data_IF_466788119332
#
_entry.id   IF_466788119332
#
_cell.length_a   1.000
_cell.length_b   1.000
_cell.length_c   1.000
_cell.angle_alpha   90.00
_cell.angle_beta   90.00
_cell.angle_gamma   90.00
#
_symmetry.space_group_name_H-M   'P 1'
#
loop_
_entity.id
_entity.type
_entity.pdbx_description
1 polymer ?
#
# COMPACT_ATOMS: atom_id res chain seq x y z
N UNK A 1 8.75 -22.86 -19.79
CA UNK A 1 7.49 -22.74 -19.03
C UNK A 1 6.93 -21.16 -18.24
N UNK A 2 6.23 -20.82 -18.91
CA UNK A 2 5.76 -19.62 -18.47
C UNK A 2 5.64 -19.55 -16.67
N UNK A 3 5.69 -18.52 -16.27
CA UNK A 3 5.81 -17.63 -14.62
C UNK A 3 4.17 -18.51 -14.09
N UNK A 4 3.18 -18.48 -14.94
CA UNK A 4 1.75 -19.06 -14.49
C UNK A 4 1.76 -20.59 -14.35
N UNK A 5 2.37 -20.93 -15.32
CA UNK A 5 2.67 -22.83 -15.21
C UNK A 5 3.51 -23.04 -13.40
N UNK A 6 4.73 -22.17 -13.98
CA UNK A 6 5.76 -22.71 -12.87
C UNK A 6 4.92 -22.37 -11.45
N UNK A 7 4.45 -21.03 -10.85
CA UNK A 7 3.80 -20.55 -9.80
C UNK A 7 2.21 -20.39 -9.87
N UNK A 8 1.38 -20.88 -10.24
CA UNK A 8 -0.06 -20.63 -9.97
C UNK A 8 -0.31 -19.91 -9.64
N UNK A 9 -0.31 -20.41 -7.95
CA UNK A 9 -0.74 -19.57 -6.68
C UNK A 9 -0.22 -18.79 -6.77
N UNK A 10 0.92 -17.96 -7.06
CA UNK A 10 1.97 -16.60 -6.60
C UNK A 10 0.91 -16.10 -8.03
N UNK A 11 0.91 -16.71 -9.42
CA UNK A 11 0.31 -15.57 -10.07
C UNK A 11 -1.12 -15.19 -9.85
N UNK A 12 -1.72 -16.27 -9.36
CA UNK A 12 -3.18 -15.43 -9.19
C UNK A 12 -3.38 -14.23 -8.51
N UNK A 13 -2.27 -14.30 -6.98
CA UNK A 13 -2.36 -13.56 -6.15
C UNK A 13 -1.95 -12.29 -6.60
N UNK A 14 -1.07 -12.10 -7.40
CA UNK A 14 -0.50 -11.09 -8.63
C UNK A 14 -1.22 -10.35 -9.18
N UNK A 15 -2.33 -10.85 -9.94
CA UNK A 15 -3.19 -10.91 -10.63
C UNK A 15 -4.47 -10.03 -9.89
N UNK A 16 -4.89 -10.50 -8.78
CA UNK A 16 -5.52 -9.95 -7.82
C UNK A 16 -5.40 -8.88 -7.25
N UNK A 17 -3.55 -8.89 -6.59
CA UNK A 17 -3.32 -7.64 -5.92
C UNK A 17 -3.49 -6.32 -7.70
N UNK A 18 -2.97 -6.33 -8.76
CA UNK A 18 -3.26 -5.76 -9.68
C UNK A 18 -4.31 -5.74 -10.38
N UNK A 19 -5.23 -5.93 -9.96
CA UNK A 19 -7.08 -5.84 -10.77
C UNK A 19 -7.45 -4.79 -9.51
N UNK A 20 -7.06 -5.13 -8.00
CA UNK A 20 -7.25 -3.89 -7.31
C UNK A 20 -6.41 -2.47 -7.51
N UNK A 21 -5.27 -3.11 -7.97
CA UNK A 21 -4.42 -1.83 -8.16
C UNK A 21 -4.83 -1.01 -9.00
N UNK A 22 -5.26 -1.68 -9.95
CA UNK A 22 -5.41 -0.81 -11.43
C UNK A 22 -7.21 -0.03 -11.20
N UNK A 23 -7.86 -1.03 -10.62
CA UNK A 23 -9.35 -0.33 -10.01
C UNK A 23 -9.17 0.45 -9.43
N UNK A 24 -8.42 0.78 -8.45
CA UNK A 24 -8.21 2.11 -7.29
C UNK A 24 -7.57 2.86 -8.21
N UNK A 25 -6.53 2.88 -9.27
CA UNK A 25 -6.30 3.83 -10.14
C UNK A 25 -6.94 4.19 -11.30
N UNK A 26 -7.72 3.42 -11.53
CA UNK A 26 -9.74 3.78 -12.32
C UNK A 26 -10.09 5.16 -11.53
N UNK A 27 -10.53 4.46 -10.60
CA UNK A 27 -11.49 5.61 -9.42
C UNK A 27 -10.96 6.98 -9.03
N UNK A 28 -9.68 6.51 -8.51
CA UNK A 28 -8.53 7.44 -7.91
C UNK A 28 -8.34 8.75 -8.61
N UNK A 29 -7.66 8.03 -10.14
CA UNK A 29 -7.93 8.85 -11.29
C UNK A 29 -8.32 10.14 -11.42
N UNK A 30 -10.00 9.35 -11.82
CA UNK A 30 -11.51 9.94 -12.03
C UNK A 30 -11.77 11.04 -11.02
N UNK A 31 -11.36 10.93 -9.76
CA UNK A 31 -11.07 11.37 -9.05
C UNK A 31 -10.52 12.63 -9.07
N UNK A 32 -9.47 12.36 -9.29
CA UNK A 32 -7.93 13.86 -10.03
C UNK A 32 -8.22 13.81 -11.39
N UNK A 33 -8.93 13.81 -12.02
CA UNK A 33 -9.52 14.74 -13.19
C UNK A 33 -10.92 15.50 -12.58
N UNK A 34 -11.64 15.23 -12.00
CA UNK A 34 -12.71 16.03 -11.51
C UNK A 34 -12.40 17.17 -10.90
N UNK A 35 -11.35 16.67 -9.78
CA UNK A 35 -10.20 17.98 -9.15
C UNK A 35 -9.96 18.71 -10.11
N UNK A 36 -9.36 18.33 -11.00
CA UNK A 36 -8.72 19.38 -12.05
C UNK A 36 -10.15 20.54 -12.79
N UNK A 37 -11.36 19.97 -12.91
CA UNK A 37 -12.36 20.54 -13.61
C UNK A 37 -12.49 21.32 -12.63
N UNK A 38 -12.74 20.76 -11.47
CA UNK A 38 -13.62 21.92 -10.43
C UNK A 38 -12.86 22.89 -10.30
N UNK A 39 -10.76 22.91 -10.03
CA UNK A 39 -10.47 24.18 -9.99
C UNK A 39 -9.95 24.81 -11.09
N UNK A 40 -9.90 24.70 -12.32
CA UNK A 40 -10.17 25.33 -13.32
C UNK A 40 -11.71 26.31 -13.45
N UNK A 41 -12.54 25.53 -12.81
CA UNK A 41 -14.60 26.12 -12.39
C UNK A 41 -14.98 25.69 -13.52
N UNK A 42 -14.58 25.07 -14.46
CA UNK A 42 -15.80 24.29 -15.56
C UNK A 42 -16.78 23.10 -14.29
N UNK A 43 -16.24 22.41 -13.45
CA UNK A 43 -16.67 21.31 -12.59
C UNK A 43 -17.74 22.11 -11.17
N UNK A 44 -17.20 23.66 -10.87
CA UNK A 44 -17.53 24.14 -9.51
C UNK A 44 -18.98 24.27 -9.92
N UNK A 45 -20.22 24.18 -10.56
CA UNK A 45 -21.59 23.82 -10.55
C UNK A 45 -22.14 22.71 -10.15
N UNK A 46 -20.97 21.81 -10.40
CA UNK A 46 -21.68 20.22 -11.02
C UNK A 46 -21.26 19.46 -9.31
N UNK A 47 -19.61 19.72 -8.94
CA UNK A 47 -19.67 19.29 -7.45
C UNK A 47 -19.17 20.65 -6.56
N UNK A 48 -20.05 20.69 -5.93
CA UNK A 48 -19.98 21.78 -4.71
C UNK A 48 -18.63 21.79 -4.41
N UNK A 49 -18.28 22.72 -3.47
CA UNK A 49 -16.88 22.93 -3.20
C UNK A 49 -16.98 22.26 -1.56
N UNK A 50 -17.68 21.55 -1.61
CA UNK A 50 -18.14 20.79 0.15
C UNK A 50 -17.95 19.20 -0.60
N UNK A 51 -18.36 18.79 -1.82
CA UNK A 51 -18.01 17.35 -1.68
C UNK A 51 -17.02 17.15 -2.28
N UNK A 52 -16.09 18.15 -2.61
CA UNK A 52 -14.67 18.29 -3.60
C UNK A 52 -13.59 18.23 -2.35
N UNK A 53 -13.93 18.09 -1.06
CA UNK A 53 -13.04 17.28 0.16
C UNK A 53 -13.38 15.80 0.07
N UNK A 54 -14.31 15.47 -0.32
CA UNK A 54 -15.02 14.06 0.02
C UNK A 54 -14.08 13.29 -1.21
N UNK A 55 -13.96 13.88 -2.66
CA UNK A 55 -13.44 13.44 -3.98
C UNK A 55 -11.96 13.59 -3.86
N UNK A 56 -11.35 14.58 -2.51
CA UNK A 56 -9.67 14.30 -2.32
C UNK A 56 -9.68 13.61 -1.69
N UNK A 57 -10.35 13.47 -0.84
CA UNK A 57 -10.12 12.13 0.37
C UNK A 57 -9.56 11.08 -0.29
N UNK A 58 -10.93 10.56 -1.25
CA UNK A 58 -10.89 9.29 -2.01
C UNK A 58 -9.61 9.20 -2.82
N UNK A 59 -9.71 10.30 -3.98
CA UNK A 59 -8.67 10.37 -4.43
C UNK A 59 -6.67 10.08 -3.98
N UNK A 60 -6.63 11.00 -2.91
CA UNK A 60 -5.33 10.76 -1.98
C UNK A 60 -5.50 9.14 -1.34
N UNK A 61 -6.18 8.48 -0.56
CA UNK A 61 -6.45 7.55 0.27
C UNK A 61 -6.22 6.29 -1.44
N UNK A 62 -6.51 6.33 -2.22
CA UNK A 62 -7.32 5.34 -3.02
C UNK A 62 -5.60 5.36 -4.17
N UNK A 63 -4.99 6.64 -4.17
CA UNK A 63 -3.80 5.96 -5.66
C UNK A 63 -2.81 6.26 -4.31
N UNK A 64 -2.41 7.27 -3.48
CA UNK A 64 -1.15 7.21 -2.68
C UNK A 64 -0.77 6.06 -1.33
N UNK A 65 -1.95 5.02 -1.31
CA UNK A 65 -2.27 4.24 -0.04
C UNK A 65 -2.74 3.10 -0.86
N UNK A 66 -4.01 2.88 -1.72
CA UNK A 66 -4.72 1.49 -1.99
C UNK A 66 -3.65 0.86 -3.43
N UNK A 67 -3.44 1.87 -4.17
CA UNK A 67 -3.11 1.34 -5.57
C UNK A 67 -1.26 1.23 -5.43
N UNK A 68 -0.66 1.83 -4.56
CA UNK A 68 0.88 1.81 -4.79
C UNK A 68 0.68 0.44 -3.77
N UNK A 69 0.28 0.08 -2.37
CA UNK A 69 0.53 -0.72 -1.93
C UNK A 69 0.31 -2.06 -2.24
N UNK A 70 -1.16 -2.35 -2.97
CA UNK A 70 -1.37 -3.54 -4.07
C UNK A 70 -0.55 -3.73 -4.53
N UNK A 71 -0.15 -3.07 -6.07
CA UNK A 71 0.87 -2.98 -7.15
C UNK A 71 2.53 -3.21 -6.50
N UNK A 72 2.47 -2.93 -5.08
CA UNK A 72 3.66 -3.02 -4.39
C UNK A 72 4.08 -4.68 -4.00
N UNK A 73 2.85 -5.15 -3.29
CA UNK A 73 2.78 -6.49 -2.47
C UNK A 73 2.70 -7.65 -3.87
N UNK A 74 1.82 -6.95 -5.09
CA UNK A 74 1.57 -8.01 -6.14
C UNK A 74 3.43 -8.07 -6.64
N UNK A 75 3.58 -7.26 -7.55
CA UNK A 75 4.81 -6.72 -7.57
C UNK A 75 6.50 -7.96 -6.80
N UNK A 76 6.17 -7.56 -5.35
CA UNK A 76 7.08 -8.39 -4.34
C UNK A 76 7.06 -9.69 -4.42
N UNK A 77 5.51 -10.10 -4.80
CA UNK A 77 5.22 -11.87 -4.80
C UNK A 77 5.90 -12.27 -6.19
N UNK A 78 5.81 -11.61 -7.06
CA UNK A 78 6.44 -12.08 -8.57
C UNK A 78 8.19 -11.59 -8.39
N UNK A 79 8.67 -11.21 -7.54
CA UNK A 79 10.11 -10.49 -7.43
C UNK A 79 10.63 -12.03 -6.56
N UNK A 80 10.08 -11.95 -5.49
CA UNK A 80 10.56 -13.01 -4.49
C UNK A 80 10.36 -14.22 -5.02
N UNK A 81 9.25 -14.96 -5.59
CA UNK A 81 9.07 -16.47 -6.13
C UNK A 81 9.71 -16.21 -8.08
N UNK A 82 9.97 -15.32 -8.31
CA UNK A 82 11.00 -15.68 -9.70
C UNK A 82 12.16 -15.61 -9.54
N UNK A 83 12.70 -14.89 -8.45
CA UNK A 83 14.45 -14.70 -8.25
C UNK A 83 15.05 -16.07 -7.23
N UNK A 84 13.60 -16.11 -6.26
CA UNK A 84 14.53 -17.26 -5.55
C UNK A 84 14.44 -18.70 -5.95
N UNK A 85 13.31 -18.58 -7.06
CA UNK A 85 13.06 -19.92 -7.44
C UNK A 85 12.36 -20.75 -7.39
N UNK A 86 11.45 -20.51 -6.27
CA UNK A 86 10.76 -21.27 -5.11
C UNK A 86 9.22 -20.45 -5.20
N UNK A 87 8.08 -21.43 -4.85
CA UNK A 87 7.00 -20.55 -4.23
C UNK A 87 7.22 -20.17 -3.04
N UNK A 88 6.32 -19.34 -2.42
CA UNK A 88 5.99 -18.63 -1.23
C UNK A 88 5.95 -19.71 -0.31
N UNK A 89 6.36 -19.02 0.90
CA UNK A 89 6.45 -20.55 2.71
C UNK A 89 4.76 -20.83 2.66
N UNK A 90 4.04 -19.69 2.31
CA UNK A 90 2.60 -19.85 2.57
C UNK A 90 1.95 -18.83 2.27
N UNK A 91 1.41 -20.01 0.67
CA UNK A 91 -0.34 -19.35 0.12
C UNK A 91 -1.19 -19.08 0.70
N UNK A 92 -1.43 -19.62 1.30
CA UNK A 92 -2.64 -19.08 2.83
C UNK A 92 -2.20 -18.00 3.39
N UNK A 93 -1.03 -17.87 4.16
CA UNK A 93 -0.88 -16.81 4.78
C UNK A 93 -0.82 -15.40 3.67
N UNK A 94 -0.45 -15.93 2.15
CA UNK A 94 -0.74 -15.02 1.27
C UNK A 94 -1.98 -14.35 1.33
N UNK A 95 -2.88 -15.11 0.67
CA UNK A 95 -4.18 -15.05 1.08
C UNK A 95 -4.96 -14.18 2.16
N UNK A 96 -4.46 -14.61 3.19
CA UNK A 96 -4.75 -13.50 4.50
C UNK A 96 -4.45 -12.50 4.40
N UNK A 97 -3.04 -11.91 4.10
CA UNK A 97 -2.52 -10.80 3.95
C UNK A 97 -3.59 -10.27 2.96
N UNK A 98 -3.36 -10.40 1.65
CA UNK A 98 -4.12 -9.63 0.40
C UNK A 98 -5.37 -9.42 0.95
N UNK A 99 -5.98 -10.47 1.46
CA UNK A 99 -7.81 -10.34 2.02
C UNK A 99 -7.72 -9.32 2.97
N UNK A 100 -7.03 -9.03 3.94
CA UNK A 100 -6.87 -8.46 5.14
C UNK A 100 -7.14 -7.07 4.14
N UNK A 101 -5.97 -6.39 3.49
CA UNK A 101 -5.57 -5.05 2.90
C UNK A 101 -7.18 -4.73 1.93
N UNK A 102 -7.69 -6.34 1.36
CA UNK A 102 -8.42 -5.26 0.62
C UNK A 102 -9.82 -5.39 1.35
N UNK A 103 -10.29 -5.98 2.37
CA UNK A 103 -11.65 -6.06 3.63
C UNK A 103 -10.80 -4.44 4.00
N UNK A 104 -9.77 -4.43 4.37
CA UNK A 104 -9.71 -3.09 4.78
C UNK A 104 -9.46 -1.52 3.97
N UNK A 105 -9.23 -1.95 2.55
CA UNK A 105 -9.82 -0.87 1.65
C UNK A 105 -11.07 -0.76 0.92
N UNK A 106 -11.81 -1.82 1.04
CA UNK A 106 -13.45 -2.02 1.37
C UNK A 106 -13.76 -0.97 2.82
N UNK A 107 -13.61 -1.36 3.69
CA UNK A 107 -13.72 -0.62 4.73
C UNK A 107 -13.67 1.21 4.80
N UNK A 108 -12.39 1.13 4.45
CA UNK A 108 -12.27 2.58 4.46
C UNK A 108 -12.51 3.19 2.89
N UNK A 109 -13.11 2.86 1.94
CA UNK A 109 -13.62 3.29 0.70
C UNK A 109 -15.49 3.54 1.02
N UNK A 110 -15.99 2.88 1.72
CA UNK A 110 -17.17 2.90 2.19
C UNK A 110 -17.57 4.38 2.51
N UNK A 111 -16.97 4.55 3.56
CA UNK A 111 -17.23 6.10 4.50
C UNK A 111 -16.62 7.15 3.30
N UNK A 112 -15.97 7.06 2.57
CA UNK A 112 -15.22 8.17 1.57
C UNK A 112 -16.59 8.65 0.66
N UNK A 113 -17.38 7.13 -0.06
CA UNK A 113 -18.10 7.48 -0.73
C UNK A 113 -19.65 7.48 -0.34
N UNK A 114 -19.56 7.00 1.24
CA UNK A 114 -20.77 7.83 1.69
C UNK A 114 -20.96 8.90 2.00
N UNK A 115 -19.94 10.06 1.87
CA UNK A 115 -20.21 11.38 2.17
C UNK A 115 -20.00 11.57 0.71
N UNK A 116 -20.24 11.02 -0.16
CA UNK A 116 -21.27 12.04 -1.48
C UNK A 116 -22.84 11.59 -1.58
N UNK A 117 -23.22 10.96 -0.44
CA UNK A 117 -24.40 10.64 -0.56
C UNK A 117 -25.44 11.03 0.74
N UNK A 118 -26.74 11.15 0.73
CA UNK A 118 -27.10 11.76 2.04
C UNK A 118 -26.86 11.05 3.11
N UNK A 119 -26.29 9.97 3.05
CA UNK A 119 -25.87 8.97 4.17
C UNK A 119 -25.23 9.71 5.34
N UNK A 120 -25.56 9.43 6.94
CA UNK A 120 -24.75 10.10 7.84
C UNK A 120 -23.61 9.47 7.96
N UNK A 121 -22.53 9.29 7.43
CA UNK A 121 -21.50 8.61 6.85
C UNK A 121 -20.32 9.16 6.06
N UNK A 122 -19.33 9.58 6.40
CA UNK A 122 -18.30 10.32 5.79
C UNK A 122 -17.24 10.18 6.09
N UNK A 123 -15.85 10.64 5.44
CA UNK A 123 -14.84 10.57 5.67
C UNK A 123 -13.67 11.40 5.26
N UNK A 124 -14.15 12.93 5.17
CA UNK A 124 -13.62 13.98 4.52
C UNK A 124 -12.48 14.96 5.22
N UNK A 125 -11.03 13.68 5.52
CA UNK A 125 -10.55 14.22 6.01
C UNK A 125 -8.83 13.87 5.78
N UNK A 126 -8.96 13.63 4.00
CA UNK A 126 -7.57 13.96 3.21
C UNK A 126 -7.04 12.40 4.03
N UNK A 127 -6.39 12.17 2.66
CA UNK A 127 -5.02 10.98 3.05
C UNK A 127 -4.73 11.11 4.38
N UNK A 128 -4.28 12.42 4.93
CA UNK A 128 -3.05 12.38 6.34
C UNK A 128 -4.26 12.35 7.33
N UNK A 129 -5.71 12.10 7.06
CA UNK A 129 -6.76 12.02 8.59
C UNK A 129 -6.01 13.05 9.25
N UNK A 130 -6.13 14.24 9.44
CA UNK A 130 -5.57 14.95 10.93
C UNK A 130 -6.18 15.17 11.77
N UNK A 131 -6.28 15.19 13.26
CA UNK A 131 -6.96 15.43 14.37
C UNK A 131 -7.37 16.66 14.00
N UNK A 132 -8.78 17.43 14.93
CA UNK A 132 -9.62 17.80 14.43
C UNK A 132 -10.76 17.78 13.89
N UNK A 133 -10.26 16.84 12.70
CA UNK A 133 -11.19 16.19 11.74
C UNK A 133 -11.36 14.90 12.03
N UNK A 134 -12.73 14.14 12.34
CA UNK A 134 -13.04 13.02 12.34
C UNK A 134 -14.03 12.34 11.44
N UNK A 135 -12.79 11.36 10.76
CA UNK A 135 -13.99 10.02 10.06
C UNK A 135 -14.53 9.44 10.73
N UNK A 136 -15.42 8.67 9.87
CA UNK A 136 -16.08 7.92 10.32
C UNK A 136 -15.11 5.67 10.94
N UNK A 137 -15.63 5.64 11.72
CA UNK A 137 -14.82 4.47 12.28
C UNK A 137 -13.75 3.28 11.54
N UNK A 138 -15.01 3.13 10.16
CA UNK A 138 -15.01 1.92 9.59
C UNK A 138 -13.41 2.63 8.64
N UNK A 139 -13.17 3.93 8.50
CA UNK A 139 -12.09 4.56 7.78
C UNK A 139 -10.65 4.18 8.73
N UNK A 140 -10.65 4.47 9.80
CA UNK A 140 -9.48 4.30 10.33
C UNK A 140 -9.37 2.60 10.43
N UNK A 141 -10.23 1.56 10.73
CA UNK A 141 -10.08 0.03 10.83
C UNK A 141 -9.67 -0.15 9.48
N UNK A 142 -10.18 0.44 9.04
CA UNK A 142 -9.63 0.06 7.16
C UNK A 142 -8.63 -0.08 6.67
N UNK A 143 -8.01 1.62 7.14
CA UNK A 143 -6.38 1.78 7.20
C UNK A 143 -5.25 1.01 7.81
N UNK A 144 -5.78 0.46 9.10
CA UNK A 144 -5.08 -0.45 10.21
C UNK A 144 -4.80 -1.56 9.65
N UNK A 145 -6.52 -2.07 8.44
CA UNK A 145 -6.20 -3.67 8.03
C UNK A 145 -5.08 -3.53 7.09
N UNK A 146 -5.29 -2.59 6.36
CA UNK A 146 -3.80 -2.33 5.08
C UNK A 146 -2.98 -2.75 5.62
N UNK A 147 -2.55 -1.34 6.49
CA UNK A 147 -1.28 -1.71 7.09
C UNK A 147 -0.70 -3.20 7.74
N UNK A 148 -1.43 -3.77 8.34
CA UNK A 148 -0.93 -5.06 8.96
C UNK A 148 -1.04 -5.77 8.21
N UNK A 149 -2.19 -5.62 6.88
CA UNK A 149 -2.21 -6.87 5.72
C UNK A 149 -0.69 -6.83 5.35
N UNK A 150 -0.44 -5.54 4.85
CA UNK A 150 1.09 -5.74 4.35
C UNK A 150 2.37 -5.83 5.07
N UNK A 151 2.23 -5.69 6.27
CA UNK A 151 3.05 -6.87 7.20
C UNK A 151 2.91 -8.21 7.44
N UNK A 152 1.89 -8.96 7.23
CA UNK A 152 1.80 -10.00 6.93
C UNK A 152 2.51 -10.96 5.60
N UNK A 153 2.35 -10.10 4.47
CA UNK A 153 2.75 -10.39 3.04
C UNK A 153 4.32 -10.33 3.31
N UNK A 154 4.70 -9.20 3.76
CA UNK A 154 6.34 -9.41 4.32
C UNK A 154 6.81 -10.20 4.88
N UNK A 155 5.81 -10.57 6.14
CA UNK A 155 6.26 -12.16 6.78
C UNK A 155 6.50 -13.06 6.07
N UNK A 156 5.50 -13.51 5.30
CA UNK A 156 5.80 -14.47 4.59
C UNK A 156 7.60 -14.41 3.30
N UNK A 157 7.72 -13.39 2.97
CA UNK A 157 8.74 -13.30 2.12
C UNK A 157 10.01 -13.09 2.27
N UNK A 158 10.03 -12.84 3.98
CA UNK A 158 11.17 -13.44 4.99
C UNK A 158 11.07 -14.83 5.36
N UNK A 159 9.88 -15.66 5.12
CA UNK A 159 9.70 -16.65 5.71
C UNK A 159 10.72 -17.33 4.90
N UNK A 160 9.76 -17.08 3.15
CA UNK A 160 10.61 -17.53 2.20
C UNK A 160 11.71 -17.25 1.86
N UNK A 161 12.55 -16.48 2.09
CA UNK A 161 13.96 -16.13 1.72
C UNK A 161 14.45 -17.02 3.03
N UNK A 162 13.63 -17.22 4.02
CA UNK A 162 14.47 -17.72 5.02
C UNK A 162 14.47 -19.44 4.95
N UNK A 163 13.89 -20.09 3.92
CA UNK A 163 13.87 -21.73 3.68
C UNK A 163 14.84 -21.40 2.66
N UNK A 164 14.60 -20.53 1.57
CA UNK A 164 15.44 -20.48 0.64
C UNK A 164 17.08 -20.53 1.24
N UNK A 165 17.29 -19.96 2.00
CA UNK A 165 18.86 -19.88 2.84
C UNK A 165 19.26 -21.12 3.08
N UNK A 166 18.32 -22.29 3.85
CA UNK A 166 18.16 -23.07 4.05
C UNK A 166 18.97 -24.27 3.06
N UNK A 167 18.24 -23.83 2.00
CA UNK A 167 18.45 -24.77 1.12
C UNK A 167 19.84 -24.48 0.30
N UNK A 168 20.50 -23.21 0.43
CA UNK A 168 21.50 -22.19 -0.09
C UNK A 168 22.36 -21.75 0.97
N UNK A 169 23.26 -22.54 1.88
CA UNK A 169 24.34 -22.04 2.24
C UNK A 169 25.38 -21.27 1.57
N UNK A 170 25.31 -20.00 2.58
CA UNK A 170 27.05 -19.34 1.57
C UNK A 170 26.41 -18.57 0.30
N UNK A 171 25.42 -19.22 -0.41
CA UNK A 171 25.02 -18.18 -1.85
C UNK A 171 24.39 -17.24 -1.60
N UNK A 172 24.82 -15.98 -2.44
CA UNK A 172 24.17 -14.79 -2.27
C UNK A 172 23.07 -14.59 -2.67
N UNK A 173 22.64 -13.87 -2.02
CA UNK A 173 21.05 -13.44 -2.19
C UNK A 173 20.75 -12.80 -3.24
N UNK A 174 19.98 -13.97 -4.20
CA UNK A 174 19.57 -12.90 -5.50
C UNK A 174 18.60 -11.19 -5.33
N UNK A 175 19.35 -10.20 -6.47
CA UNK A 175 18.96 -9.17 -6.26
C UNK A 175 17.47 -8.39 -5.63
N UNK A 176 16.51 -8.98 -6.65
CA UNK A 176 15.24 -8.83 -6.25
C UNK A 176 14.51 -8.84 -5.09
N UNK A 177 15.22 -10.11 -4.51
CA UNK A 177 15.16 -10.21 -3.05
C UNK A 177 15.50 -9.54 -1.79
N UNK A 178 16.58 -9.46 -2.44
CA UNK A 178 17.44 -8.22 -1.47
C UNK A 178 16.59 -6.91 -1.74
N UNK A 179 16.01 -6.91 -2.56
CA UNK A 179 15.73 -5.28 -2.65
C UNK A 179 14.33 -5.70 -1.86
N UNK A 180 13.82 -6.45 -2.09
CA UNK A 180 12.14 -6.74 -1.55
C UNK A 180 12.03 -6.72 0.11
N UNK A 181 13.11 -7.47 0.20
CA UNK A 181 13.27 -7.49 1.99
C UNK A 181 14.03 -6.34 2.75
N UNK A 182 15.22 -6.03 2.24
CA UNK A 182 15.60 -4.03 2.05
C UNK A 182 14.48 -3.43 2.06
N UNK A 183 13.42 -3.12 1.35
CA UNK A 183 12.26 -2.36 1.64
C UNK A 183 11.35 -2.43 3.00
N UNK A 184 11.08 -4.39 2.75
CA UNK A 184 10.16 -4.41 3.63
C UNK A 184 10.43 -4.09 5.56
N UNK A 185 11.73 -4.26 5.19
CA UNK A 185 12.68 -3.69 6.43
C UNK A 185 12.25 -2.31 6.78
N UNK A 186 12.63 -1.47 5.81
CA UNK A 186 12.15 -0.43 6.27
C UNK A 186 10.92 0.02 6.76
N UNK A 187 9.87 -0.99 5.53
CA UNK A 187 8.76 -0.61 5.47
C UNK A 187 7.90 -0.72 7.54
N UNK A 188 8.84 -1.87 7.45
CA UNK A 188 8.15 -2.24 8.70
C UNK A 188 8.59 -1.09 10.62
N UNK A 189 10.04 -0.98 10.18
CA UNK A 189 10.27 0.60 11.19
C UNK A 189 9.51 1.67 10.86
N UNK A 190 9.13 2.08 9.30
CA UNK A 190 8.44 3.79 9.10
C UNK A 190 7.47 3.22 9.96
N UNK A 191 6.50 2.32 9.01
CA UNK A 191 5.26 2.52 9.65
C UNK A 191 4.18 2.21 10.72
N UNK A 192 5.26 2.16 12.15
CA UNK A 192 5.22 2.11 13.03
C UNK A 192 4.46 3.42 13.56
N UNK A 193 5.17 4.16 13.23
CA UNK A 193 4.65 5.26 13.56
C UNK A 193 2.86 5.78 13.21
N UNK A 194 3.08 5.29 12.06
CA UNK A 194 0.90 5.38 12.11
C UNK A 194 0.50 4.54 12.11
N UNK A 195 1.00 2.94 12.70
CA UNK A 195 0.50 1.97 13.32
C UNK A 195 0.06 2.24 14.70
N UNK A 196 0.86 3.13 15.25
CA UNK A 196 0.64 3.83 16.32
C UNK A 196 -0.81 4.11 16.66
N UNK A 197 -0.42 5.49 16.09
CA UNK A 197 -1.18 6.34 16.06
C UNK A 197 -2.74 5.89 15.26
N UNK A 198 -3.20 5.32 14.29
CA UNK A 198 -4.26 4.48 14.24
C UNK A 198 -4.81 3.73 14.95
N UNK A 199 -4.16 2.87 15.63
CA UNK A 199 -4.64 1.70 16.32
C UNK A 199 -4.88 2.04 17.91
N UNK A 200 -3.86 2.76 17.81
CA UNK A 200 -4.17 3.20 19.71
C UNK A 200 -4.27 4.60 19.97
N UNK A 201 -4.69 5.86 19.00
CA UNK A 201 -5.40 6.65 19.18
C UNK A 201 -6.46 6.95 18.47
N UNK A 202 -6.42 7.18 16.71
CA UNK A 202 -7.43 7.16 16.12
C UNK A 202 -8.48 6.33 16.11
N UNK A 203 -8.28 5.15 16.45
CA UNK A 203 -9.62 4.04 16.42
C UNK A 203 -10.71 4.00 17.46
N UNK A 204 -9.61 4.40 19.16
CA UNK A 204 -10.13 4.63 19.96
C UNK A 204 -11.08 6.12 20.25
N UNK A 205 -10.38 6.91 19.40
CA UNK A 205 -11.01 8.55 19.51
C UNK A 205 -12.77 8.31 18.42
N UNK A 206 -12.05 7.55 17.26
CA UNK A 206 -13.15 7.60 16.56
C UNK A 206 -14.55 6.58 17.02
N UNK A 207 -14.38 6.07 18.14
CA UNK A 207 -15.61 5.18 18.82
C UNK A 207 -15.85 5.30 19.68
N UNK A 208 -15.72 7.05 20.47
CA UNK A 208 -15.38 7.49 21.46
C UNK A 208 -15.20 7.17 23.07
N UNK A 209 -14.70 6.20 23.34
CA UNK A 209 -13.92 5.77 23.85
C UNK A 209 -13.05 6.42 24.73
N UNK A 210 -11.80 7.38 23.89
CA UNK A 210 -11.29 8.32 24.15
C UNK A 210 -11.62 9.45 23.75
N UNK A 211 -11.78 11.33 24.85
CA UNK A 211 -12.55 12.02 24.27
C UNK A 211 -11.46 13.11 23.38
N UNK A 212 -10.49 12.88 23.75
CA UNK A 212 -9.38 13.85 22.23
C UNK A 212 -8.17 13.38 21.99
N UNK A 213 -7.18 13.61 20.88
CA UNK A 213 -6.03 12.91 21.00
C UNK A 213 -5.53 14.33 20.79
N UNK A 214 -3.95 14.74 20.85
CA UNK A 214 -3.43 16.00 20.55
C UNK A 214 -2.80 15.45 19.03
N UNK A 215 -2.94 16.99 18.99
CA UNK A 215 -2.91 16.86 17.11
C UNK A 215 -1.37 17.45 17.10
N UNK A 216 -0.52 17.34 17.30
CA UNK A 216 1.10 17.35 17.51
C UNK A 216 1.56 16.13 17.17
N UNK A 217 1.04 15.11 18.54
CA UNK A 217 1.56 14.01 18.23
C UNK A 217 1.35 12.86 17.64
N UNK A 218 -0.15 13.35 16.80
CA UNK A 218 -0.67 12.56 15.52
C UNK A 218 0.04 12.89 14.21
N UNK A 219 0.38 14.17 13.93
CA UNK A 219 0.99 15.02 13.16
C UNK A 219 2.26 14.24 12.87
N UNK A 220 3.37 14.16 14.18
CA UNK A 220 4.52 13.58 14.33
C UNK A 220 4.56 12.17 14.17
N UNK A 221 3.74 11.10 14.30
CA UNK A 221 3.45 10.20 14.37
C UNK A 221 3.38 9.52 12.73
N UNK A 222 2.42 10.49 12.51
CA UNK A 222 1.83 10.04 10.63
C UNK A 222 3.66 10.62 9.94
N UNK A 223 4.26 11.63 10.32
CA UNK A 223 5.17 11.89 9.51
C UNK A 223 7.00 11.14 9.51
N UNK A 224 6.23 10.41 11.14
CA UNK A 224 7.61 9.16 11.45
C UNK A 224 7.25 8.37 10.35
N UNK A 225 5.65 7.76 9.66
CA UNK A 225 5.37 7.00 8.40
C UNK A 225 5.68 8.27 7.23
N UNK A 226 5.06 8.91 6.91
CA UNK A 226 4.86 9.89 6.12
C UNK A 226 5.93 10.22 5.21
N UNK A 227 7.13 10.07 5.74
CA UNK A 227 8.41 10.90 4.76
C UNK A 227 8.72 9.11 4.41
N UNK A 228 9.00 8.56 4.77
CA UNK A 228 9.49 7.13 4.65
C UNK A 228 8.23 6.47 3.44
N UNK A 229 6.93 6.68 3.36
CA UNK A 229 5.89 5.66 2.81
C UNK A 229 6.37 6.28 1.46
N UNK A 230 7.05 7.65 1.16
CA UNK A 230 7.16 8.09 -0.58
C UNK A 230 8.37 7.05 -0.91
N UNK A 231 9.13 6.67 -0.02
CA UNK A 231 10.50 5.60 -0.57
C UNK A 231 9.82 4.48 -0.44
N UNK A 232 9.01 4.08 -0.08
CA UNK A 232 8.08 2.67 0.05
C UNK A 232 7.41 2.58 -1.37
N UNK A 233 6.96 3.63 -1.70
CA UNK A 233 6.12 4.06 -3.30
C UNK A 233 7.49 3.61 -4.78
N UNK A 234 8.81 4.21 -3.97
CA UNK A 234 9.89 4.37 -5.15
C UNK A 234 10.95 3.21 -5.21
N UNK A 235 11.14 2.55 -4.40
CA UNK A 235 11.76 1.45 -4.08
C UNK A 235 11.31 0.04 -4.98
N UNK A 236 10.31 0.02 -4.93
CA UNK A 236 9.51 -1.29 -6.13
C UNK A 236 10.21 -0.47 -7.29
N UNK A 237 9.69 0.96 -8.00
CA UNK A 237 10.04 1.39 -9.40
C UNK A 237 12.07 0.83 -9.75
N UNK A 238 12.44 1.20 -8.68
CA UNK A 238 14.12 0.56 -8.22
C UNK A 238 14.23 -0.48 -8.61
N UNK A 239 13.39 -1.44 -8.22
CA UNK A 239 13.72 -3.20 -8.45
C UNK A 239 12.97 -3.08 -9.76
N UNK A 240 12.32 -2.57 -10.32
CA UNK A 240 11.99 -2.87 -11.96
C UNK A 240 13.15 -2.22 -12.69
N UNK A 241 13.96 -0.99 -12.38
CA UNK A 241 14.61 0.06 -13.20
C UNK A 241 16.09 -0.92 -12.90
N UNK A 242 16.29 -1.65 -12.02
CA UNK A 242 17.47 -2.28 -11.72
C UNK A 242 17.49 -3.77 -12.48
N UNK A 243 16.33 -4.41 -12.26
CA UNK A 243 16.46 -5.59 -12.58
C UNK A 243 15.52 -6.46 -13.74
N UNK A 244 15.12 -5.18 -14.51
CA UNK A 244 14.33 -5.37 -15.44
C UNK A 244 14.57 -4.53 -16.50
N UNK A 245 14.69 -3.32 -16.78
CA UNK A 245 15.12 -2.44 -18.09
C UNK A 245 16.11 -2.62 -18.59
N UNK A 246 17.35 -2.98 -17.92
CA UNK A 246 18.71 -3.14 -18.41
C UNK A 246 18.40 -4.04 -19.63
N UNK A 247 17.42 -5.14 -18.95
CA UNK A 247 17.53 -6.48 -20.24
C UNK A 247 16.62 -6.08 -21.64
N UNK A 248 15.22 -5.40 -20.73
CA UNK A 248 14.71 -5.07 -21.94
C UNK A 248 15.20 -3.46 -23.26
N UNK A 249 16.43 -2.77 -22.38
CA UNK A 249 16.91 -1.73 -23.32
C UNK A 249 18.08 -3.00 -23.82
N UNK A 250 18.38 -4.07 -24.18
CA UNK A 250 19.56 -5.06 -24.57
C UNK A 250 20.41 -5.27 -23.95
N UNK A 251 20.77 -4.31 -22.92
CA UNK A 251 21.64 -4.48 -22.19
C UNK A 251 21.93 -5.30 -20.94
N UNK A 252 23.01 -5.32 -19.65
CA UNK A 252 22.67 -5.99 -18.29
C UNK A 252 22.71 -4.67 -17.53
N UNK A 253 22.67 -5.00 -15.88
CA UNK A 253 22.72 -4.39 -15.00
C UNK A 253 24.39 -3.84 -14.94
N UNK A 254 24.81 -2.29 -14.50
CA UNK A 254 26.21 -2.38 -14.49
C UNK A 254 27.03 -2.78 -13.56
N UNK A 255 26.94 -2.61 -12.37
CA UNK A 255 26.90 -3.19 -10.83
C UNK A 255 25.77 -3.65 -9.92
N UNK A 256 26.00 -5.09 -9.65
CA UNK A 256 25.04 -5.47 -8.05
C UNK A 256 25.46 -5.22 -7.30
N UNK A 257 26.57 -4.91 -6.96
CA UNK A 257 27.10 -4.37 -5.60
C UNK A 257 26.45 -2.68 -5.50
N UNK A 258 26.81 -1.73 -6.80
CA UNK A 258 26.25 -0.36 -6.57
C UNK A 258 24.81 -0.60 -5.93
N UNK A 259 23.77 -1.44 -6.76
CA UNK A 259 22.60 -1.50 -6.76
C UNK A 259 22.22 -1.93 -5.20
N UNK A 260 23.09 -2.62 -4.25
CA UNK A 260 22.79 -3.14 -2.70
C UNK A 260 23.21 -1.78 -2.10
N UNK A 261 23.88 -0.82 -2.22
CA UNK A 261 24.33 0.03 -1.48
C UNK A 261 23.20 1.41 -2.09
#
# INVERSE_FOLDING_TARGET
MAYLERYPDAAQLVRFCFAVAFASLGVGGLFGLIQALHRTGIYRGVVSSTDYYTILTGHGVLLALVFTTFFIVGLFIWAVTRSLERSLYSTRLAWVAVGMMFVGTVLAAVPILAGLTPIEMSADVLFTFYPQLQAHPAFYVGAALLIVGSWLAGANYFLTFREWRRDNPGERIPLQTFMVLTTMLMWYLSSLGVAVEVVVFLIPWSFGIIPEVDTLTMRTLFWYFGHPVVYFWLLPAYLVWYTIMPKLAGGRLFSDPLARV
#
